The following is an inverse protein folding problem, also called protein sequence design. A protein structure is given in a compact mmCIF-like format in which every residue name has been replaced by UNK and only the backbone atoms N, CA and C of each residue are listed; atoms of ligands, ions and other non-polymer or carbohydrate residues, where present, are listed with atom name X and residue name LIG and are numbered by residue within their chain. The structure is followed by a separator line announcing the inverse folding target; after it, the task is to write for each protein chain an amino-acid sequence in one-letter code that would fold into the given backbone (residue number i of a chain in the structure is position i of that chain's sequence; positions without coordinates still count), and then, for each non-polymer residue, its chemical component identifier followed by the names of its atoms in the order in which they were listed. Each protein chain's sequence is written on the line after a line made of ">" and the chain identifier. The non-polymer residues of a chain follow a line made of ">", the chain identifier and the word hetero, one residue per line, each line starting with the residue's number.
data_IF_565483849812
#
_entry.id   IF_565483849812
#
_cell.length_a   1.000
_cell.length_b   1.000
_cell.length_c   1.000
_cell.angle_alpha   90.00
_cell.angle_beta   90.00
_cell.angle_gamma   90.00
#
_symmetry.space_group_name_H-M   'P 1'
#
loop_
_entity.id
_entity.type
_entity.pdbx_description
1 polymer ?
#
# COMPACT_ATOMS: atom_id res chain seq x y z
N UNK A 1 -26.75 1.70 8.39
CA UNK A 1 -26.45 3.21 8.93
C UNK A 1 -25.38 2.97 8.31
N UNK A 2 -24.76 4.38 7.47
CA UNK A 2 -23.34 4.54 7.02
C UNK A 2 -22.36 4.98 8.46
N UNK A 3 -21.33 4.63 8.96
CA UNK A 3 -20.69 5.90 9.92
C UNK A 3 -19.65 6.32 8.95
N UNK A 4 -19.62 7.83 9.02
CA UNK A 4 -18.54 9.04 8.46
C UNK A 4 -17.51 8.72 8.97
N UNK A 5 -16.25 8.69 8.25
CA UNK A 5 -14.89 8.75 8.70
C UNK A 5 -14.43 9.55 7.77
N UNK A 6 -12.86 10.89 8.01
CA UNK A 6 -12.42 11.60 7.80
C UNK A 6 -11.16 11.00 7.37
N UNK A 7 -10.30 12.17 6.36
CA UNK A 7 -9.21 11.15 5.38
C UNK A 7 -7.90 11.45 6.11
N UNK A 8 -6.80 10.71 5.95
CA UNK A 8 -5.21 11.70 6.18
C UNK A 8 -3.98 10.56 4.91
N UNK A 9 -3.35 11.23 4.49
CA UNK A 9 -1.70 11.13 3.68
C UNK A 9 -1.03 10.58 4.43
N UNK A 10 -0.72 9.49 3.85
CA UNK A 10 0.84 8.82 4.33
C UNK A 10 1.67 9.51 3.85
N UNK A 11 1.81 10.48 3.09
CA UNK A 11 3.13 11.30 3.17
C UNK A 11 3.23 12.45 4.18
N UNK A 12 2.27 12.48 4.56
CA UNK A 12 2.17 13.73 5.94
C UNK A 12 2.21 12.82 7.18
N UNK A 13 2.02 11.59 7.34
CA UNK A 13 2.64 10.92 8.20
C UNK A 13 4.31 10.39 8.30
N UNK A 14 5.11 10.09 7.41
CA UNK A 14 6.45 10.31 7.08
C UNK A 14 7.07 11.12 7.17
N UNK A 15 6.13 12.42 6.70
CA UNK A 15 6.85 13.94 6.83
C UNK A 15 6.78 14.04 8.27
N UNK A 16 6.04 13.98 9.28
CA UNK A 16 5.53 14.41 10.59
C UNK A 16 6.59 13.43 11.30
N UNK A 17 6.70 11.95 11.18
CA UNK A 17 8.33 11.48 11.78
C UNK A 17 9.35 11.29 11.10
N UNK A 18 10.02 12.57 10.80
CA UNK A 18 11.60 12.03 10.79
C UNK A 18 12.24 12.29 12.39
N UNK A 19 13.22 11.54 12.61
CA UNK A 19 14.03 11.77 13.01
C UNK A 19 15.26 13.18 12.77
N UNK A 20 15.59 13.98 13.78
CA UNK A 20 16.21 15.65 13.13
C UNK A 20 17.40 14.72 12.91
N UNK A 21 17.89 15.27 11.89
CA UNK A 21 19.32 15.42 11.69
C UNK A 21 19.60 16.28 10.49
N UNK A 22 20.58 17.29 10.94
CA UNK A 22 20.96 18.63 10.26
C UNK A 22 21.37 18.17 8.94
N UNK A 23 21.07 20.16 7.99
CA UNK A 23 21.16 20.57 6.70
C UNK A 23 22.75 19.99 6.10
N UNK A 24 22.26 19.65 4.93
CA UNK A 24 23.56 20.10 3.82
C UNK A 24 22.66 20.67 2.31
N UNK A 25 22.42 21.94 2.16
CA UNK A 25 22.15 21.99 0.40
C UNK A 25 24.09 22.70 0.22
N UNK A 26 23.91 22.68 -1.11
CA UNK A 26 23.53 23.11 -2.32
C UNK A 26 23.67 22.15 -3.47
N UNK A 27 23.55 22.62 -5.04
CA UNK A 27 22.19 23.23 -5.74
C UNK A 27 22.24 22.50 -6.89
N UNK A 28 20.79 23.32 -7.66
CA UNK A 28 20.42 23.75 -8.68
C UNK A 28 20.57 22.58 -9.82
N UNK A 29 19.75 21.73 -10.45
CA UNK A 29 19.59 21.45 -11.67
C UNK A 29 18.41 21.16 -12.43
N UNK A 30 17.96 22.67 -13.08
CA UNK A 30 16.73 22.61 -14.06
C UNK A 30 16.92 21.61 -14.29
N UNK A 31 15.36 20.74 -14.56
CA UNK A 31 14.92 20.02 -15.92
C UNK A 31 13.66 19.93 -15.87
N UNK A 32 13.16 21.09 -16.61
CA UNK A 32 12.06 21.22 -17.23
C UNK A 32 11.66 20.19 -18.65
N UNK A 33 10.71 19.23 -17.51
CA UNK A 33 10.38 17.65 -18.47
C UNK A 33 8.77 18.75 -18.55
N UNK A 34 8.37 18.93 -19.90
CA UNK A 34 7.21 19.09 -20.01
C UNK A 34 6.85 17.96 -20.48
N UNK A 35 5.91 17.08 -19.79
CA UNK A 35 5.34 16.34 -20.82
C UNK A 35 3.68 16.62 -20.95
N UNK A 36 3.27 16.84 -22.16
CA UNK A 36 1.65 17.53 -22.21
C UNK A 36 0.88 16.49 -21.75
N UNK A 37 -0.19 17.14 -20.95
CA UNK A 37 -1.27 16.85 -20.69
C UNK A 37 -2.01 15.94 -21.59
N UNK A 38 -1.60 15.06 -22.73
CA UNK A 38 -2.82 13.90 -23.17
C UNK A 38 -3.78 13.73 -22.40
N UNK A 39 -5.37 14.58 -22.55
CA UNK A 39 -6.41 14.37 -22.23
C UNK A 39 -6.91 13.30 -22.34
N UNK A 40 -6.38 11.87 -21.79
CA UNK A 40 -7.33 10.33 -21.88
C UNK A 40 -8.59 10.76 -21.56
N UNK A 41 -9.53 9.70 -22.31
CA UNK A 41 -10.67 10.02 -21.65
C UNK A 41 -11.17 8.40 -20.82
N UNK A 42 -12.18 8.85 -19.99
CA UNK A 42 -12.48 7.90 -18.78
C UNK A 42 -12.98 6.35 -19.31
N UNK A 43 -12.04 5.68 -19.74
CA UNK A 43 -12.01 4.22 -19.59
C UNK A 43 -11.02 3.88 -18.67
N UNK A 44 -11.66 2.76 -17.70
CA UNK A 44 -10.92 2.27 -16.70
C UNK A 44 -9.51 1.89 -17.14
N UNK A 45 -8.41 2.93 -16.69
CA UNK A 45 -7.56 2.41 -16.87
C UNK A 45 -6.21 1.54 -15.97
N UNK A 46 -5.74 0.17 -16.77
CA UNK A 46 -5.05 -0.49 -15.40
C UNK A 46 -3.82 0.37 -14.61
N UNK A 47 -3.50 0.04 -13.35
CA UNK A 47 -2.74 0.38 -12.60
C UNK A 47 -1.79 0.21 -13.00
N UNK A 48 -0.26 0.98 -13.36
CA UNK A 48 1.06 0.70 -13.15
C UNK A 48 1.52 0.00 -12.38
N UNK A 49 1.67 -1.09 -13.01
CA UNK A 49 2.21 -2.28 -11.40
C UNK A 49 3.48 -2.35 -11.31
N UNK A 50 4.23 -1.63 -10.17
CA UNK A 50 5.67 -1.87 -10.18
C UNK A 50 6.29 -2.61 -8.67
N UNK A 51 7.37 -3.06 -8.51
CA UNK A 51 7.83 -3.32 -7.49
C UNK A 51 9.29 -2.58 -6.71
N UNK A 52 9.08 -2.88 -5.50
CA UNK A 52 10.40 -2.09 -5.01
C UNK A 52 11.77 -3.41 -4.70
N UNK A 53 12.65 -2.58 -5.08
CA UNK A 53 14.43 -3.56 -5.66
C UNK A 53 14.92 -2.76 -4.44
N UNK A 54 15.88 -4.07 -3.80
CA UNK A 54 17.02 -3.98 -3.05
C UNK A 54 17.64 -2.62 -2.37
N UNK A 55 17.64 -1.61 -3.77
CA UNK A 55 18.43 -0.77 -3.98
C UNK A 55 17.63 0.87 -3.75
N UNK A 56 16.10 0.43 -3.53
CA UNK A 56 15.22 1.17 -3.24
C UNK A 56 14.39 2.18 -4.75
N UNK A 57 15.04 1.16 -5.81
CA UNK A 57 13.81 1.73 -6.77
C UNK A 57 13.07 1.10 -7.25
N UNK A 58 12.04 1.32 -7.89
CA UNK A 58 10.82 0.57 -8.30
C UNK A 58 11.38 0.49 -10.11
N UNK A 59 10.27 -0.90 -10.18
CA UNK A 59 10.85 -1.54 -11.58
C UNK A 59 9.40 -1.91 -11.92
N UNK A 60 8.80 -2.00 -13.45
CA UNK A 60 7.91 -2.27 -13.86
C UNK A 60 7.51 -3.85 -13.44
N UNK A 61 6.40 -4.48 -13.20
CA UNK A 61 6.28 -5.79 -13.13
C UNK A 61 4.82 -6.18 -13.54
N UNK A 62 5.10 -7.56 -14.20
CA UNK A 62 3.85 -8.04 -14.42
C UNK A 62 2.64 -8.16 -13.53
N UNK A 63 1.22 -8.88 -13.55
CA UNK A 63 0.29 -8.78 -12.31
C UNK A 63 1.02 -10.47 -11.66
N UNK A 64 1.53 -11.07 -12.20
CA UNK A 64 1.56 -12.59 -11.94
C UNK A 64 3.05 -12.44 -10.63
N UNK A 65 3.83 -11.24 -10.92
CA UNK A 65 4.97 -10.98 -10.19
C UNK A 65 4.57 -10.57 -8.48
N UNK A 66 3.26 -10.07 -8.96
CA UNK A 66 2.24 -9.27 -7.76
C UNK A 66 2.55 -10.32 -6.61
N UNK A 67 1.23 -11.69 -7.15
CA UNK A 67 1.49 -12.79 -6.46
C UNK A 67 2.78 -13.60 -5.51
N UNK A 68 4.21 -13.87 -6.68
CA UNK A 68 5.17 -14.09 -6.25
C UNK A 68 5.70 -13.60 -4.79
N UNK A 69 6.35 -14.80 -4.25
CA UNK A 69 7.48 -14.15 -2.95
C UNK A 69 8.63 -13.56 -3.89
N UNK A 70 8.88 -12.51 -3.37
CA UNK A 70 10.52 -11.64 -4.29
C UNK A 70 11.22 -11.99 -3.15
N UNK A 71 11.22 -11.85 -1.92
CA UNK A 71 12.56 -11.99 -1.53
C UNK A 71 13.39 -13.30 -0.89
N UNK A 72 14.46 -13.03 -0.45
CA UNK A 72 15.67 -14.30 -0.30
C UNK A 72 15.08 -16.06 -0.73
N UNK A 73 15.85 -16.11 -1.93
CA UNK A 73 15.68 -16.86 -2.64
C UNK A 73 15.90 -18.41 -2.32
N UNK A 74 16.34 -18.22 -0.67
CA UNK A 74 16.57 -19.73 -0.17
C UNK A 74 15.35 -20.21 0.79
N UNK A 75 14.54 -19.58 0.81
CA UNK A 75 13.03 -19.94 1.42
C UNK A 75 12.50 -20.14 0.76
N UNK A 76 11.59 -21.63 0.83
CA UNK A 76 10.49 -22.11 0.07
C UNK A 76 9.16 -21.16 -0.72
N UNK A 77 9.53 -20.58 -1.76
CA UNK A 77 9.30 -19.34 -2.75
C UNK A 77 7.58 -19.49 -3.06
N UNK A 78 7.39 -20.91 -3.48
CA UNK A 78 5.92 -21.34 -3.79
C UNK A 78 5.07 -21.47 -2.77
N UNK A 79 5.48 -21.68 -1.75
CA UNK A 79 4.77 -21.76 -0.35
C UNK A 79 3.90 -20.44 0.06
N UNK A 80 4.63 -19.57 -0.49
CA UNK A 80 4.44 -18.02 -0.08
C UNK A 80 4.16 -17.19 -1.34
N UNK A 81 3.41 -17.83 -2.23
CA UNK A 81 2.46 -17.30 -3.39
C UNK A 81 1.09 -17.69 -2.83
N UNK A 82 0.69 -16.09 -2.95
CA UNK A 82 -0.47 -15.22 -2.62
C UNK A 82 -1.23 -14.91 -3.89
N UNK A 83 -2.64 -15.91 -4.85
CA UNK A 83 -3.21 -15.48 -5.71
C UNK A 83 -4.14 -14.14 -5.00
N UNK A 84 -4.93 -13.27 -5.15
CA UNK A 84 -5.72 -12.47 -5.13
C UNK A 84 -6.60 -12.19 -5.90
N UNK A 85 -7.41 -11.49 -5.90
CA UNK A 85 -8.64 -10.59 -6.68
C UNK A 85 -8.09 -8.93 -6.64
N UNK A 86 -7.08 -8.52 -8.16
CA UNK A 86 -6.54 -7.39 -8.24
C UNK A 86 -7.59 -6.39 -7.99
N UNK A 87 -8.89 -6.63 -8.74
CA UNK A 87 -9.89 -5.47 -9.14
C UNK A 87 -10.50 -5.64 -7.94
N UNK A 88 -11.20 -6.48 -6.96
CA UNK A 88 -11.53 -6.48 -6.01
C UNK A 88 -10.83 -5.84 -4.79
N UNK A 89 -9.40 -5.76 -4.66
CA UNK A 89 -8.46 -4.91 -3.74
C UNK A 89 -8.28 -3.66 -4.92
N UNK A 90 -8.40 -3.30 -5.83
CA UNK A 90 -8.39 -2.12 -6.28
C UNK A 90 -9.98 -1.35 -5.70
N UNK A 91 -10.54 -2.00 -6.29
CA UNK A 91 -12.04 -1.09 -5.94
C UNK A 91 -12.40 -1.32 -4.60
N UNK A 92 -11.84 -2.18 -3.26
CA UNK A 92 -11.85 -1.83 -2.05
C UNK A 92 -10.81 -0.27 -1.25
N UNK A 93 -9.94 -0.28 -1.94
CA UNK A 93 -8.71 1.31 -1.97
C UNK A 93 -9.64 2.01 -2.52
N UNK A 94 -10.37 2.08 -3.48
CA UNK A 94 -10.55 3.32 -4.14
C UNK A 94 -11.88 3.40 -3.06
N UNK A 95 -13.23 2.58 -2.60
CA UNK A 95 -14.40 2.98 -2.07
C UNK A 95 -13.58 3.29 -0.34
N UNK A 96 -12.41 2.91 0.03
CA UNK A 96 -12.02 3.34 1.05
C UNK A 96 -11.85 4.91 1.13
N UNK A 97 -11.32 5.13 0.10
CA UNK A 97 -10.77 6.78 0.02
C UNK A 97 -11.87 7.78 -0.98
N UNK A 98 -12.79 7.22 -1.39
CA UNK A 98 -14.13 8.12 -2.45
C UNK A 98 -14.76 9.40 -1.59
N UNK A 99 -14.41 9.38 -0.44
CA UNK A 99 -14.85 10.84 0.27
C UNK A 99 -14.09 11.46 -0.08
N UNK A 100 -12.53 11.02 -0.73
CA UNK A 100 -11.39 12.25 -0.36
C UNK A 100 -11.84 12.63 -2.34
N UNK A 101 -12.62 12.37 -2.65
CA UNK A 101 -13.11 12.28 -4.68
C UNK A 101 -11.90 11.76 -4.95
N UNK A 102 -11.47 10.21 -4.45
CA UNK A 102 -10.71 9.11 -5.69
C UNK A 102 -11.33 8.49 -6.56
N UNK A 103 -11.10 8.24 -7.48
CA UNK A 103 -12.37 7.58 -8.37
C UNK A 103 -11.61 6.50 -9.01
N UNK A 104 -10.25 6.37 -9.16
CA UNK A 104 -9.40 4.96 -9.34
C UNK A 104 -7.99 4.93 -9.19
N UNK A 105 -7.14 3.97 -8.78
CA UNK A 105 -6.10 3.37 -8.73
C UNK A 105 -5.31 3.80 -9.94
N UNK A 106 -4.29 4.68 -9.55
CA UNK A 106 -3.17 5.36 -10.54
C UNK A 106 -1.73 4.21 -11.10
N UNK A 107 -1.50 3.59 -9.37
CA UNK A 107 -0.39 2.77 -9.12
C UNK A 107 -0.72 1.59 -8.12
N UNK A 108 -0.36 0.87 -8.97
CA UNK A 108 0.25 -0.30 -7.38
C UNK A 108 1.82 -0.70 -7.53
N UNK A 109 2.46 -0.73 -6.10
CA UNK A 109 3.66 -0.48 -5.98
C UNK A 109 3.93 -1.65 -5.07
N UNK A 110 3.94 -2.87 -5.48
CA UNK A 110 4.77 -3.76 -4.25
C UNK A 110 5.99 -3.11 -3.53
N UNK A 111 5.53 -3.19 -2.65
CA UNK A 111 6.67 -2.80 -1.00
C UNK A 111 7.68 -4.25 -1.12
N UNK A 112 8.73 -3.92 -0.65
CA UNK A 112 9.65 -5.11 -0.37
C UNK A 112 9.13 -6.01 1.53
N UNK A 113 8.72 -7.31 0.66
CA UNK A 113 8.20 -8.24 1.23
C UNK A 113 8.60 -8.51 2.58
N UNK A 114 8.35 -8.43 3.91
CA UNK A 114 8.56 -9.12 5.23
C UNK A 114 8.15 -10.72 5.11
N UNK A 115 8.44 -10.99 6.18
CA UNK A 115 8.01 -12.73 6.77
C UNK A 115 6.67 -13.19 6.59
N UNK A 116 5.61 -12.44 6.84
CA UNK A 116 4.49 -12.87 7.54
C UNK A 116 3.68 -11.95 6.35
N UNK A 117 3.76 -10.92 6.13
CA UNK A 117 2.72 -10.26 4.77
C UNK A 117 3.14 -10.12 3.48
N UNK A 118 2.39 -9.76 2.28
CA UNK A 118 2.79 -9.02 1.07
C UNK A 118 1.92 -7.85 1.53
N UNK A 119 2.66 -6.58 1.08
CA UNK A 119 2.22 -5.27 1.19
C UNK A 119 2.46 -4.23 0.05
N UNK A 120 1.35 -3.63 0.06
CA UNK A 120 1.13 -2.86 -1.56
C UNK A 120 0.74 -1.28 -0.88
N UNK A 121 1.36 0.02 -1.71
CA UNK A 121 1.25 0.79 -1.76
C UNK A 121 0.49 1.41 -2.88
N UNK A 122 -0.93 1.81 -2.95
CA UNK A 122 -1.77 2.40 -3.81
C UNK A 122 -1.82 3.19 -3.57
N UNK A 123 -1.88 3.96 -5.25
CA UNK A 123 -1.56 5.67 -5.24
C UNK A 123 -3.19 5.98 -6.25
N UNK A 124 -3.96 6.79 -5.76
CA UNK A 124 -4.87 7.35 -6.16
C UNK A 124 -4.87 8.38 -7.15
N UNK A 125 -6.03 8.81 -8.06
CA UNK A 125 -6.19 9.61 -9.07
C UNK A 125 -5.64 11.09 -8.38
N UNK A 126 -6.41 11.11 -7.19
CA UNK A 126 -6.23 12.60 -6.47
C UNK A 126 -4.97 12.54 -5.79
N UNK A 127 -4.13 11.26 -5.88
CA UNK A 127 -3.19 11.42 -5.29
C UNK A 127 -2.68 10.85 -3.23
N UNK A 128 -3.93 10.48 -3.32
CA UNK A 128 -4.05 9.98 -1.71
C UNK A 128 -3.67 8.21 -1.96
N UNK A 129 -3.03 7.82 -0.68
CA UNK A 129 -2.21 6.51 -0.61
C UNK A 129 -3.10 5.54 0.20
N UNK A 130 -3.33 4.97 -0.22
CA UNK A 130 -3.82 3.84 0.75
C UNK A 130 -2.58 2.01 0.46
N UNK A 131 -2.03 1.59 1.49
CA UNK A 131 -1.13 0.55 2.16
C UNK A 131 -2.06 -0.44 2.25
N UNK A 132 -2.20 -1.19 1.65
CA UNK A 132 -2.56 -2.58 1.67
C UNK A 132 -1.44 -4.08 2.31
N UNK A 133 -2.24 -4.61 3.42
CA UNK A 133 -1.48 -5.90 3.18
C UNK A 133 -2.34 -7.37 3.80
N UNK A 134 -1.76 -8.41 2.67
CA UNK A 134 -2.66 -9.22 2.71
C UNK A 134 -1.51 -10.32 3.42
N UNK A 135 -2.46 -11.36 4.50
CA UNK A 135 -1.09 -12.45 5.25
C UNK A 135 -0.59 -13.27 4.31
N UNK A 136 0.32 -13.71 4.57
CA UNK A 136 1.05 -14.93 3.67
C UNK A 136 0.32 -16.15 4.19
N UNK A 137 0.25 -17.14 3.60
CA UNK A 137 -0.22 -18.67 4.04
C UNK A 137 0.59 -19.41 5.08
N UNK A 138 1.94 -18.89 5.50
CA UNK A 138 2.90 -19.59 6.31
C UNK A 138 3.04 -18.48 7.36
N UNK A 139 2.02 -17.51 7.60
CA UNK A 139 2.31 -16.76 8.77
C UNK A 139 1.53 -16.92 10.18
N UNK A 140 1.15 -18.56 9.79
CA UNK A 140 0.20 -18.97 10.83
C UNK A 140 -1.51 -18.77 10.54
N UNK A 141 -1.88 -18.94 11.82
CA UNK A 141 -3.77 -18.73 11.58
C UNK A 141 -3.67 -16.75 11.41
N UNK A 142 -4.19 -16.76 10.34
CA UNK A 142 -4.48 -15.31 9.44
C UNK A 142 -5.37 -14.69 10.42
N UNK A 143 -6.62 -14.77 11.07
CA UNK A 143 -6.90 -14.39 11.80
C UNK A 143 -6.21 -13.90 13.08
N UNK A 144 -5.39 -14.43 13.77
CA UNK A 144 -4.54 -14.00 14.99
C UNK A 144 -3.46 -13.10 14.64
N UNK A 145 -3.44 -13.32 13.61
CA UNK A 145 -2.29 -11.99 12.94
C UNK A 145 -2.79 -10.88 12.65
N UNK A 146 -3.73 -11.38 11.68
CA UNK A 146 -4.68 -9.95 11.53
C UNK A 146 -5.23 -9.09 13.17
N UNK A 147 -5.94 -10.28 13.68
CA UNK A 147 -6.65 -9.38 14.89
C UNK A 147 -5.31 -8.67 15.53
N UNK A 148 -4.28 -9.22 16.27
CA UNK A 148 -3.16 -9.27 17.13
C UNK A 148 -2.38 -7.78 16.28
N UNK A 149 -2.25 -7.72 15.24
CA UNK A 149 -1.98 -6.36 14.50
C UNK A 149 -2.60 -5.39 14.41
N UNK A 150 -4.11 -5.70 14.21
CA UNK A 150 -5.35 -4.59 14.64
C UNK A 150 -5.27 -3.87 15.61
N UNK A 151 -5.35 -4.60 17.07
CA UNK A 151 -5.43 -4.66 18.13
C UNK A 151 -3.95 -3.89 18.76
N UNK A 152 -2.72 -4.29 18.37
CA UNK A 152 -1.67 -3.75 18.59
C UNK A 152 -1.88 -2.25 18.44
N UNK A 153 -2.27 -1.78 17.37
CA UNK A 153 -2.37 -0.53 16.61
C UNK A 153 -3.19 0.55 16.98
N UNK A 154 -4.47 0.23 17.35
CA UNK A 154 -5.32 0.57 18.19
C UNK A 154 -4.78 0.96 19.71
N UNK A 155 -3.84 0.07 20.43
CA UNK A 155 -3.84 -0.10 21.58
C UNK A 155 -2.43 1.31 21.47
N UNK A 156 -1.62 1.47 20.51
CA UNK A 156 -0.42 1.92 20.39
C UNK A 156 -1.18 3.40 20.29
N UNK A 157 -2.11 3.85 19.36
CA UNK A 157 -2.63 5.38 19.18
C UNK A 157 -3.53 5.59 20.22
N UNK A 158 -4.70 4.73 20.34
CA UNK A 158 -5.53 5.39 21.67
C UNK A 158 -5.07 5.10 22.68
N UNK A 159 -4.44 4.26 23.58
CA UNK A 159 -3.73 4.05 24.84
C UNK A 159 -2.91 5.00 24.97
N UNK A 160 -1.39 4.53 24.20
CA UNK A 160 -0.35 5.33 23.73
C UNK A 160 0.16 6.69 23.70
N UNK A 161 -0.39 7.14 22.79
CA UNK A 161 -1.02 8.12 21.91
C UNK A 161 -0.01 8.01 20.89
N UNK A 162 0.99 7.00 20.50
CA UNK A 162 2.11 6.75 19.83
C UNK A 162 1.59 6.84 18.39
N UNK A 163 1.82 7.99 17.11
CA UNK A 163 1.34 8.01 16.00
C UNK A 163 1.27 6.91 15.15
N UNK A 164 0.47 6.23 15.24
CA UNK A 164 0.46 4.73 14.37
C UNK A 164 -0.02 5.45 12.89
N UNK A 165 0.40 4.86 11.71
CA UNK A 165 -0.74 4.44 10.43
C UNK A 165 -2.16 4.14 11.00
N UNK A 166 -3.41 4.94 10.38
CA UNK A 166 -5.16 4.87 11.16
C UNK A 166 -4.89 2.86 10.04
N UNK A 167 -5.93 2.36 10.51
CA UNK A 167 -6.00 1.30 10.08
C UNK A 167 -8.01 1.84 9.45
N UNK A 168 -7.69 1.33 8.04
CA UNK A 168 -9.14 2.03 7.64
C UNK A 168 -10.01 0.56 7.15
N UNK A 169 -9.82 -0.15 7.05
CA UNK A 169 -10.33 -1.17 6.91
C UNK A 169 -9.64 -2.68 7.44
N UNK A 170 -10.27 -3.50 7.75
CA UNK A 170 -9.59 -5.10 8.22
C UNK A 170 -10.12 -6.27 8.13
N UNK A 171 -9.92 -7.53 7.46
CA UNK A 171 -10.65 -8.86 7.85
C UNK A 171 -9.66 -9.67 8.10
N UNK A 172 -10.12 -10.59 8.83
CA UNK A 172 -9.34 -11.53 9.18
C UNK A 172 -10.21 -12.73 8.72
N UNK A 173 -11.37 -12.93 7.89
CA UNK A 173 -12.05 -14.07 6.82
C UNK A 173 -10.96 -14.02 5.90
N UNK A 174 -10.80 -15.58 5.81
CA UNK A 174 -10.07 -15.96 4.95
C UNK A 174 -10.40 -16.01 3.22
N UNK A 175 -12.47 -16.28 3.41
CA UNK A 175 -13.04 -16.53 2.42
C UNK A 175 -13.64 -15.07 2.26
N UNK A 176 -12.51 -13.96 2.00
CA UNK A 176 -12.60 -12.71 1.50
C UNK A 176 -12.54 -12.43 0.45
N UNK A 177 -13.20 -11.62 -0.69
CA UNK A 177 -13.17 -11.65 -1.76
C UNK A 177 -11.87 -10.69 -2.32
N UNK A 178 -11.07 -10.56 -1.58
CA UNK A 178 -9.53 -9.95 -1.67
C UNK A 178 -8.75 -10.56 -1.12
#
# INVERSE_FOLDING_TARGET
>A
MPPKLWTYSLRRWLLANRPIAYQHTPPSTVATFTTLTERQNANHVMPILSAERSNGTSEDISEEELYRYTRNRWMHMSERYLKFDLQELLKAAVTSVSSEGARYCTRVLKCREGLNNKAYLLTMDNGSEVFAKLPSPIAGPAYYTTASEVATREFLRGVLNIPTPRIIAWSADRNNNV
#
